data_IF_766201247355
#
_entry.id   IF_766201247355
#
_cell.length_a   1.000
_cell.length_b   1.000
_cell.length_c   1.000
_cell.angle_alpha   90.00
_cell.angle_beta   90.00
_cell.angle_gamma   90.00
#
_symmetry.space_group_name_H-M   'P 1'
#
loop_
_entity.id
_entity.type
_entity.pdbx_description
1 polymer ?
#
# COMPACT_ATOMS: atom_id res chain seq x y z
N UNK A 1 13.41 22.57 17.80
CA UNK A 1 13.97 23.00 16.87
C UNK A 1 15.52 21.51 15.97
N UNK A 2 16.33 21.24 17.01
CA UNK A 2 17.47 20.33 17.14
C UNK A 2 16.64 19.03 16.85
N UNK A 3 15.84 18.58 17.23
CA UNK A 3 15.37 16.90 17.27
C UNK A 3 15.39 16.57 15.82
N UNK A 4 14.24 17.56 15.14
CA UNK A 4 13.96 17.73 13.50
C UNK A 4 14.85 17.94 12.88
N UNK A 5 15.91 18.27 12.82
CA UNK A 5 17.06 18.48 12.25
C UNK A 5 18.22 17.22 11.90
N UNK A 6 18.26 17.05 13.37
CA UNK A 6 19.15 16.13 13.14
C UNK A 6 18.37 14.56 13.16
N UNK A 7 17.10 14.05 13.22
CA UNK A 7 16.39 13.09 12.53
C UNK A 7 16.56 13.20 10.86
N UNK A 8 16.05 14.49 10.69
CA UNK A 8 15.81 14.47 9.07
C UNK A 8 16.98 14.14 8.01
N UNK A 9 18.43 14.17 8.67
CA UNK A 9 19.71 14.56 8.26
C UNK A 9 19.97 12.90 7.90
N UNK A 10 19.01 11.79 8.76
CA UNK A 10 19.51 10.87 8.43
C UNK A 10 19.01 9.91 7.52
N UNK A 11 20.17 9.47 6.35
CA UNK A 11 19.68 8.60 5.78
C UNK A 11 18.54 7.18 6.24
N UNK A 12 17.86 7.10 5.75
CA UNK A 12 16.85 6.03 5.50
C UNK A 12 17.07 4.87 4.70
N UNK A 13 17.58 5.29 3.20
CA UNK A 13 17.37 4.52 2.09
C UNK A 13 17.57 2.80 2.40
N UNK A 14 19.18 2.95 3.17
CA UNK A 14 19.30 1.65 3.67
C UNK A 14 17.98 0.60 4.10
N UNK A 15 17.19 1.21 5.06
CA UNK A 15 16.23 0.37 5.90
C UNK A 15 15.02 0.52 5.05
N UNK A 16 14.59 1.30 3.78
CA UNK A 16 13.43 1.08 3.13
C UNK A 16 13.33 -0.52 2.93
N UNK A 17 11.72 -0.84 3.16
CA UNK A 17 11.23 -2.07 2.38
C UNK A 17 10.22 -1.93 1.31
N UNK A 18 10.37 -2.65 0.35
CA UNK A 18 9.45 -2.60 -0.63
C UNK A 18 8.00 -3.41 -0.66
N UNK A 19 7.05 -2.52 -0.69
CA UNK A 19 5.25 -3.64 -1.02
C UNK A 19 4.88 -2.79 -2.17
N UNK A 20 5.40 -4.16 -3.08
CA UNK A 20 4.90 -3.98 -4.62
C UNK A 20 5.65 -2.25 -5.23
N UNK A 21 4.50 -1.35 -5.26
CA UNK A 21 5.59 0.07 -6.21
C UNK A 21 5.45 1.18 -4.33
N UNK A 22 5.49 0.50 -3.30
CA UNK A 22 5.30 1.58 -2.18
C UNK A 22 6.38 1.00 -1.69
N UNK A 23 7.35 2.62 -1.32
CA UNK A 23 8.24 2.04 -0.71
C UNK A 23 7.87 2.75 0.83
N UNK A 24 8.32 1.77 2.14
CA UNK A 24 8.18 2.12 3.22
C UNK A 24 9.12 1.92 4.33
N UNK A 25 8.98 2.88 5.44
CA UNK A 25 9.47 2.55 6.66
C UNK A 25 9.24 1.56 7.40
N UNK A 26 9.62 0.63 7.88
CA UNK A 26 8.99 -0.57 9.13
C UNK A 26 9.02 0.35 10.60
N UNK A 27 7.76 0.18 10.69
CA UNK A 27 8.05 0.82 12.87
C UNK A 27 9.22 0.31 12.95
N UNK A 28 9.61 -1.51 12.85
CA UNK A 28 10.47 -1.64 13.89
C UNK A 28 12.08 -1.18 13.48
N UNK A 29 12.17 -0.72 12.18
CA UNK A 29 13.60 0.21 11.63
C UNK A 29 13.31 1.71 12.44
N UNK A 30 12.20 2.15 11.78
CA UNK A 30 12.11 3.97 12.67
C UNK A 30 12.22 3.41 13.90
N UNK A 31 11.76 3.23 14.55
CA UNK A 31 11.84 2.70 16.04
C UNK A 31 13.22 2.55 16.21
N UNK A 32 13.88 1.45 16.09
CA UNK A 32 15.46 1.30 16.00
C UNK A 32 16.33 2.35 15.72
N UNK A 33 16.22 3.48 15.25
CA UNK A 33 16.95 4.62 14.60
C UNK A 33 16.75 5.49 15.17
N UNK A 34 15.61 6.10 15.48
CA UNK A 34 14.86 6.84 16.62
C UNK A 34 15.46 6.89 17.93
N UNK A 35 15.42 5.39 18.85
CA UNK A 35 15.79 4.74 20.12
C UNK A 35 17.32 4.64 20.01
N UNK A 36 18.15 4.19 18.61
CA UNK A 36 19.74 4.83 18.96
C UNK A 36 20.27 5.94 19.20
N UNK A 37 19.23 7.23 18.41
CA UNK A 37 19.53 8.33 18.67
C UNK A 37 19.25 9.29 19.61
N UNK A 38 17.81 8.92 19.92
CA UNK A 38 17.35 9.58 21.35
C UNK A 38 17.12 8.46 22.05
N UNK A 39 17.78 7.93 23.23
CA UNK A 39 17.23 6.70 24.08
C UNK A 39 16.35 6.82 24.88
N UNK A 40 15.91 8.05 25.22
CA UNK A 40 15.01 8.40 26.44
C UNK A 40 13.48 8.29 25.37
N UNK A 41 13.51 8.12 24.00
CA UNK A 41 12.55 8.17 23.02
C UNK A 41 10.89 7.15 23.95
N UNK A 42 9.75 8.25 23.75
CA UNK A 42 8.31 7.02 24.38
C UNK A 42 7.43 6.90 23.34
N UNK A 43 7.30 6.27 23.09
CA UNK A 43 5.95 6.06 22.41
C UNK A 43 4.51 5.65 23.65
N UNK A 44 3.52 6.51 23.27
CA UNK A 44 2.55 6.62 23.51
C UNK A 44 1.05 6.27 22.65
N UNK A 45 0.73 5.09 23.22
CA UNK A 45 -0.88 4.72 22.74
C UNK A 45 -1.89 4.92 23.62
N UNK A 46 -2.53 5.84 22.81
CA UNK A 46 -3.84 6.33 23.94
C UNK A 46 -5.03 5.50 23.35
N UNK A 47 -5.59 5.56 24.78
CA UNK A 47 -6.64 4.72 24.95
C UNK A 47 -7.96 5.19 25.11
N UNK A 48 -8.96 5.39 24.55
CA UNK A 48 -10.64 5.46 24.99
C UNK A 48 -11.03 6.13 26.48
N UNK A 49 -10.87 6.71 27.00
CA UNK A 49 -11.04 6.66 28.41
C UNK A 49 -12.28 5.89 29.05
N UNK A 50 -13.60 5.65 28.10
CA UNK A 50 -14.63 5.32 28.32
C UNK A 50 -14.91 4.08 28.06
N UNK A 51 -14.17 3.21 27.49
CA UNK A 51 -13.77 2.12 26.82
C UNK A 51 -12.77 1.43 27.18
N UNK A 52 -11.20 1.93 27.70
CA UNK A 52 -10.45 1.43 27.98
C UNK A 52 -9.67 0.96 26.49
N UNK A 53 -10.29 0.86 25.19
CA UNK A 53 -9.86 0.33 24.10
C UNK A 53 -8.73 1.34 23.44
N UNK A 54 -7.69 0.81 22.82
CA UNK A 54 -6.52 1.43 22.26
C UNK A 54 -6.93 2.02 20.73
N UNK A 55 -8.52 2.06 20.64
CA UNK A 55 -8.98 2.84 19.51
C UNK A 55 -10.31 4.01 19.75
N UNK A 56 -10.12 4.97 19.24
CA UNK A 56 -11.37 5.85 19.42
C UNK A 56 -12.45 5.69 17.66
N UNK A 57 -13.52 5.79 18.24
CA UNK A 57 -14.88 5.83 17.58
C UNK A 57 -16.15 6.79 17.14
N UNK A 58 -16.42 6.99 15.84
CA UNK A 58 -17.46 7.78 15.81
C UNK A 58 -19.22 7.45 15.98
N UNK A 59 -18.80 5.97 16.29
CA UNK A 59 -19.91 5.37 15.97
C UNK A 59 -20.37 4.04 14.80
N UNK A 60 -19.44 4.31 13.74
CA UNK A 60 -19.27 4.10 12.24
C UNK A 60 -18.08 3.48 12.16
N UNK A 61 -16.92 4.21 12.34
CA UNK A 61 -15.65 3.65 11.66
C UNK A 61 -14.82 3.66 12.93
N UNK A 62 -13.79 3.60 13.03
CA UNK A 62 -12.67 4.00 14.02
C UNK A 62 -10.86 4.56 13.69
N UNK A 63 -10.60 4.96 14.44
CA UNK A 63 -8.98 5.54 14.40
C UNK A 63 -8.19 5.50 15.55
N UNK A 64 -6.72 5.25 16.14
CA UNK A 64 -5.86 5.14 16.76
C UNK A 64 -5.01 6.43 16.98
N UNK A 65 -4.92 6.39 17.95
CA UNK A 65 -3.92 7.37 18.13
C UNK A 65 -2.85 7.62 19.44
N UNK A 66 -1.43 7.80 18.47
CA UNK A 66 0.03 7.21 18.70
C UNK A 66 0.92 8.60 19.02
N UNK A 67 1.14 8.83 19.90
CA UNK A 67 2.47 10.11 20.70
C UNK A 67 3.69 9.28 20.13
N UNK A 68 4.64 9.89 20.08
CA UNK A 68 6.39 10.27 19.89
C UNK A 68 6.44 11.29 20.77
N UNK A 69 7.14 10.66 21.89
CA UNK A 69 7.73 12.16 23.15
C UNK A 69 9.37 11.94 22.52
N UNK A 70 9.81 12.71 22.12
CA UNK A 70 11.14 13.18 22.09
C UNK A 70 11.36 14.70 22.80
N UNK A 71 12.62 14.12 23.95
CA UNK A 71 13.18 15.14 24.59
C UNK A 71 11.75 16.46 25.50
N UNK A 72 10.99 15.85 25.77
CA UNK A 72 9.84 16.17 26.09
C UNK A 72 8.58 17.18 25.02
N UNK A 73 8.85 16.95 23.57
CA UNK A 73 7.58 17.26 22.87
C UNK A 73 7.52 16.38 21.97
N UNK A 74 6.19 16.45 21.83
CA UNK A 74 5.39 15.23 21.62
C UNK A 74 4.56 15.22 20.40
N UNK A 75 4.45 14.47 18.97
CA UNK A 75 4.24 14.68 18.23
C UNK A 75 2.94 13.56 18.06
N UNK A 76 1.48 13.44 18.03
CA UNK A 76 0.55 13.02 17.81
C UNK A 76 0.15 12.69 16.49
N UNK A 77 -0.30 11.41 15.84
CA UNK A 77 -0.84 11.06 14.76
C UNK A 77 -2.20 10.52 15.38
N UNK A 78 -3.09 10.47 14.15
CA UNK A 78 -4.24 10.11 14.33
C UNK A 78 -4.68 9.21 12.82
N UNK A 79 -4.57 8.21 13.03
CA UNK A 79 -4.50 6.88 11.77
C UNK A 79 -5.86 6.32 11.86
N UNK A 80 -6.96 6.65 10.68
CA UNK A 80 -8.28 5.58 10.58
C UNK A 80 -7.66 4.26 10.36
N UNK A 81 -8.37 3.23 11.02
CA UNK A 81 -8.56 1.99 10.63
C UNK A 81 -9.13 1.67 9.52
N UNK A 82 -7.86 1.16 8.60
CA UNK A 82 -8.30 0.93 6.48
C UNK A 82 -7.68 -0.36 6.72
N UNK A 83 -8.76 -0.91 5.60
CA UNK A 83 -8.41 -1.77 4.77
C UNK A 83 -7.02 -1.40 3.60
N UNK A 84 -6.82 -2.64 2.96
CA UNK A 84 -5.97 -2.82 2.31
C UNK A 84 -5.73 -1.49 0.64
N UNK A 85 -7.53 -1.18 0.29
CA UNK A 85 -7.41 0.25 -0.34
C UNK A 85 -7.74 1.43 0.30
N UNK A 86 -7.08 1.43 1.46
CA UNK A 86 -7.23 3.15 2.40
C UNK A 86 -8.79 2.84 2.72
N UNK A 87 -9.66 2.35 2.85
CA UNK A 87 -10.85 2.66 2.60
C UNK A 87 -11.27 2.13 4.69
N UNK A 88 -11.57 2.97 4.98
CA UNK A 88 -11.98 2.90 6.58
C UNK A 88 -12.65 1.56 6.63
N UNK A 89 -12.87 0.48 7.81
CA UNK A 89 -13.41 -0.22 7.53
C UNK A 89 -14.05 0.13 9.07
N UNK A 90 -15.56 -0.59 8.92
CA UNK A 90 -16.82 -0.56 9.40
C UNK A 90 -16.57 -1.23 11.04
N UNK A 91 -16.88 -0.55 12.10
CA UNK A 91 -16.49 -0.58 13.54
C UNK A 91 -16.82 -2.68 13.61
N UNK A 92 -17.96 -2.57 12.82
CA UNK A 92 -18.78 -3.67 13.56
C UNK A 92 -17.73 -4.92 12.82
N UNK A 93 -16.64 -4.83 12.08
CA UNK A 93 -15.83 -5.37 11.04
C UNK A 93 -14.31 -5.66 11.30
N UNK A 94 -13.98 -4.51 12.30
CA UNK A 94 -12.77 -4.32 12.65
C UNK A 94 -12.37 -5.94 13.58
N UNK A 95 -10.80 -5.68 13.53
CA UNK A 95 -10.40 -6.78 14.33
C UNK A 95 -9.27 -6.04 15.41
N UNK A 96 -8.74 -6.63 15.91
CA UNK A 96 -7.35 -6.16 16.84
C UNK A 96 -6.53 -6.35 16.15
N UNK A 97 -6.34 -7.02 15.12
CA UNK A 97 -4.75 -7.34 14.26
C UNK A 97 -5.08 -6.09 13.34
N UNK A 98 -6.45 -5.23 12.91
CA UNK A 98 -6.37 -4.22 12.13
C UNK A 98 -5.89 -3.11 12.86
N UNK A 99 -6.62 -2.94 14.01
CA UNK A 99 -5.88 -1.59 14.93
C UNK A 99 -3.96 -2.34 15.41
N UNK A 100 -3.81 -3.27 15.57
CA UNK A 100 -2.40 -3.49 15.70
C UNK A 100 -1.79 -2.95 14.70
N UNK A 101 -1.91 -2.86 13.39
CA UNK A 101 -1.01 -2.71 12.49
C UNK A 101 -1.00 -1.37 12.42
N UNK A 102 -2.27 -0.57 12.05
CA UNK A 102 -2.96 0.81 12.42
C UNK A 102 -1.63 1.54 13.37
N UNK A 103 -1.53 1.10 14.73
CA UNK A 103 -0.73 1.64 15.88
C UNK A 103 0.53 1.45 15.07
N UNK A 104 0.81 0.52 14.56
CA UNK A 104 2.29 0.52 14.19
C UNK A 104 2.67 1.36 12.83
N UNK A 105 1.82 1.89 11.97
CA UNK A 105 1.42 2.85 10.92
C UNK A 105 1.79 4.19 11.38
N UNK A 106 0.64 4.02 12.49
CA UNK A 106 0.94 5.71 13.11
C UNK A 106 1.96 5.82 14.18
N UNK A 107 2.42 5.05 14.28
CA UNK A 107 3.89 5.23 15.17
C UNK A 107 5.10 5.71 14.22
N UNK A 108 5.03 5.22 12.93
CA UNK A 108 5.88 5.79 12.01
C UNK A 108 5.45 6.74 11.25
N UNK A 109 4.47 7.43 11.50
CA UNK A 109 4.03 8.85 11.06
C UNK A 109 4.30 9.60 12.14
N UNK A 110 3.89 9.87 13.58
CA UNK A 110 4.28 10.00 14.35
C UNK A 110 5.89 10.64 14.34
N UNK A 111 6.71 9.50 14.20
CA UNK A 111 8.34 9.60 13.99
C UNK A 111 8.58 10.49 13.25
N UNK A 112 7.78 10.80 11.49
CA UNK A 112 8.34 11.12 11.01
C UNK A 112 7.84 12.72 10.73
N UNK A 113 7.07 13.07 11.90
CA UNK A 113 6.63 14.23 12.21
C UNK A 113 7.70 14.71 12.98
N UNK A 114 8.67 14.06 13.55
CA UNK A 114 9.59 14.45 14.43
C UNK A 114 10.81 14.45 13.46
N UNK A 115 10.95 14.02 11.96
CA UNK A 115 11.92 14.23 10.95
C UNK A 115 12.38 13.32 10.10
N UNK A 116 12.17 11.91 10.75
CA UNK A 116 13.11 10.81 10.60
C UNK A 116 12.16 10.07 9.42
N UNK A 117 12.63 10.07 7.80
CA UNK A 117 11.49 9.87 6.49
C UNK A 117 10.64 10.54 6.57
N UNK A 118 10.48 11.59 6.66
CA UNK A 118 9.39 12.33 6.62
C UNK A 118 8.66 12.31 4.65
N UNK A 119 9.84 12.56 3.88
CA UNK A 119 9.87 12.63 2.12
C UNK A 119 9.27 11.62 2.29
N UNK A 120 8.94 10.11 3.05
CA UNK A 120 8.43 8.61 2.40
C UNK A 120 6.72 8.80 2.11
N UNK A 121 6.02 9.98 2.57
CA UNK A 121 4.81 10.32 3.31
C UNK A 121 4.70 11.43 2.47
N UNK A 122 5.42 12.32 1.58
CA UNK A 122 4.95 13.24 0.33
C UNK A 122 4.34 12.52 -0.91
N UNK A 123 3.01 13.23 -1.40
CA UNK A 123 2.00 12.56 -2.04
C UNK A 123 1.32 11.43 -1.41
N UNK A 124 0.88 11.18 0.21
CA UNK A 124 0.07 10.40 0.51
C UNK A 124 -1.28 10.60 0.52
N UNK A 125 -1.61 12.38 0.65
CA UNK A 125 -2.54 12.53 0.72
C UNK A 125 -3.13 12.94 -0.36
N UNK A 126 -2.52 13.21 -1.28
CA UNK A 126 -2.61 13.38 -3.05
C UNK A 126 -3.24 11.73 -3.67
N UNK A 127 -4.85 12.40 -3.38
CA UNK A 127 -5.79 11.54 -3.69
C UNK A 127 -5.21 10.93 -5.46
N UNK A 128 -4.56 9.96 -5.71
CA UNK A 128 -4.61 9.83 -6.87
C UNK A 128 -5.52 9.50 -7.70
N UNK A 129 -6.31 10.72 -8.33
CA UNK A 129 -7.23 10.66 -9.29
C UNK A 129 -7.58 9.80 -10.57
N UNK A 130 -5.65 9.74 -10.55
CA UNK A 130 -5.73 8.70 -11.62
C UNK A 130 -4.99 7.61 -11.10
N UNK A 131 -6.19 6.74 -10.62
CA UNK A 131 -6.18 5.04 -10.36
C UNK A 131 -6.49 4.95 -11.66
N UNK A 132 -5.71 4.52 -12.72
CA UNK A 132 -6.07 3.60 -14.20
C UNK A 132 -6.52 3.01 -13.02
N UNK A 133 -7.83 3.10 -13.30
CA UNK A 133 -9.00 1.43 -13.02
C UNK A 133 -8.24 0.56 -13.89
N UNK A 134 -7.63 -0.44 -13.04
CA UNK A 134 -7.28 -1.64 -14.36
C UNK A 134 -8.75 -1.97 -14.09
N UNK A 135 -9.40 -1.99 -15.59
CA UNK A 135 -11.12 -2.29 -16.25
C UNK A 135 -11.66 -3.43 -15.44
N UNK A 136 -12.49 -3.30 -15.31
CA UNK A 136 -12.86 -4.55 -13.84
C UNK A 136 -13.62 -5.40 -15.32
N UNK A 137 -12.80 -5.82 -15.98
CA UNK A 137 -13.14 -6.67 -16.93
C UNK A 137 -12.08 -7.32 -17.78
N UNK A 138 -11.75 -8.06 -19.05
CA UNK A 138 -11.13 -8.39 -19.78
C UNK A 138 -10.52 -7.16 -20.31
N UNK A 139 -9.00 -7.04 -20.76
CA UNK A 139 -8.72 -6.16 -21.56
C UNK A 139 -8.95 -5.84 -22.98
N UNK A 140 -9.09 -5.27 -23.27
CA UNK A 140 -9.45 -5.16 -24.88
C UNK A 140 -7.97 -5.16 -25.11
N UNK A 141 -8.39 -6.60 -26.48
CA UNK A 141 -6.85 -6.73 -27.44
C UNK A 141 -7.01 -6.35 -28.66
N UNK A 142 -5.85 -5.58 -29.10
CA UNK A 142 -5.64 -4.69 -30.41
C UNK A 142 -4.14 -5.17 -31.00
N UNK A 143 -4.73 -5.27 -32.56
CA UNK A 143 -3.28 -6.37 -33.00
C UNK A 143 -2.46 -4.97 -33.32
N UNK A 144 -1.24 -5.43 -32.54
CA UNK A 144 0.28 -4.45 -32.69
C UNK A 144 0.11 -3.73 -31.64
N UNK A 145 -0.30 -3.92 -29.98
CA UNK A 145 -0.08 -3.14 -28.80
C UNK A 145 0.51 -3.77 -28.12
N UNK A 146 1.88 -3.91 -27.08
CA UNK A 146 2.41 -4.38 -26.13
C UNK A 146 1.66 -5.83 -25.54
N UNK A 147 0.32 -5.98 -25.63
CA UNK A 147 -0.56 -7.06 -25.13
C UNK A 147 -0.37 -7.92 -26.29
N UNK A 148 -0.62 -7.63 -27.33
CA UNK A 148 -0.56 -8.56 -28.60
C UNK A 148 0.92 -9.78 -29.28
N UNK A 149 1.62 -8.34 -28.57
CA UNK A 149 3.16 -9.48 -28.17
C UNK A 149 3.16 -10.40 -27.58
N UNK A 150 2.71 -10.30 -26.48
CA UNK A 150 2.57 -11.39 -25.39
C UNK A 150 1.77 -12.30 -25.58
N UNK A 151 0.56 -12.22 -26.16
CA UNK A 151 -0.36 -12.98 -26.74
C UNK A 151 0.68 -13.68 -27.68
N UNK A 152 1.10 -13.12 -28.81
CA UNK A 152 1.31 -14.25 -29.82
C UNK A 152 2.61 -15.10 -29.44
N UNK A 153 3.64 -14.55 -28.51
CA UNK A 153 4.71 -15.15 -27.48
C UNK A 153 3.73 -16.58 -26.80
N UNK A 154 2.31 -16.28 -25.80
CA UNK A 154 1.98 -17.07 -25.12
C UNK A 154 1.92 -18.12 -26.38
N UNK A 155 0.50 -18.05 -28.03
CA UNK A 155 0.51 -18.82 -28.68
C UNK A 155 1.72 -19.56 -29.42
N UNK A 156 2.87 -19.08 -29.52
CA UNK A 156 4.25 -19.99 -30.25
C UNK A 156 4.58 -20.83 -29.00
N UNK A 157 4.72 -20.77 -27.67
CA UNK A 157 4.78 -21.40 -26.66
C UNK A 157 3.59 -22.77 -26.78
N UNK A 158 2.64 -22.21 -26.42
CA UNK A 158 1.37 -23.16 -26.54
C UNK A 158 0.48 -23.98 -27.81
N UNK A 159 1.49 -24.06 -28.83
CA UNK A 159 0.52 -24.39 -30.17
C UNK A 159 0.24 -25.72 -29.70
N UNK A 160 0.24 -26.46 -29.11
CA UNK A 160 0.19 -28.07 -29.62
C UNK A 160 -1.08 -28.21 -28.55
N UNK A 161 -1.92 -26.81 -27.99
CA UNK A 161 -3.13 -26.85 -27.22
C UNK A 161 -4.14 -26.85 -28.06
N UNK A 162 -3.98 -26.30 -29.44
CA UNK A 162 -5.16 -25.81 -30.13
C UNK A 162 -5.61 -24.44 -30.54
N UNK A 163 -6.27 -23.80 -31.34
CA UNK A 163 -6.57 -22.50 -31.57
C UNK A 163 -7.97 -22.61 -30.37
N UNK A 164 -8.66 -23.56 -30.21
CA UNK A 164 -9.82 -23.37 -29.26
C UNK A 164 -9.73 -23.62 -28.13
N UNK A 165 -8.92 -23.97 -27.53
CA UNK A 165 -8.43 -23.86 -26.14
C UNK A 165 -7.23 -22.71 -25.94
N UNK A 166 -6.70 -22.36 -26.98
CA UNK A 166 -5.79 -20.79 -26.45
C UNK A 166 -6.76 -19.91 -26.41
N UNK A 167 -7.46 -19.54 -27.00
CA UNK A 167 -8.83 -18.79 -27.07
C UNK A 167 -9.41 -18.68 -26.47
N UNK A 168 -9.90 -20.06 -25.15
CA UNK A 168 -10.47 -20.12 -24.13
C UNK A 168 -9.60 -19.39 -23.05
N UNK A 169 -8.47 -19.95 -22.98
CA UNK A 169 -7.58 -19.54 -22.13
C UNK A 169 -7.53 -17.68 -22.30
N UNK A 170 -7.37 -17.09 -23.10
CA UNK A 170 -7.31 -15.92 -23.42
C UNK A 170 -8.30 -15.32 -23.18
N UNK A 171 -9.38 -15.54 -23.22
CA UNK A 171 -10.84 -14.90 -22.78
C UNK A 171 -11.11 -14.81 -21.64
N UNK A 172 -10.34 -15.27 -20.66
CA UNK A 172 -10.25 -15.11 -19.04
C UNK A 172 -9.71 -13.71 -18.71
N UNK A 173 -8.74 -13.31 -19.87
CA UNK A 173 -8.02 -12.09 -19.43
C UNK A 173 -8.09 -10.89 -20.26
N UNK A 174 -8.58 -11.32 -21.80
CA UNK A 174 -8.92 -10.43 -22.88
C UNK A 174 -10.33 -10.51 -23.76
N UNK A 175 -10.84 -9.19 -24.05
CA UNK A 175 -11.91 -9.01 -25.03
C UNK A 175 -11.48 -9.44 -26.17
N UNK A 176 -11.89 -10.99 -26.76
CA UNK A 176 -11.32 -11.28 -28.18
C UNK A 176 -13.07 -11.25 -29.14
N UNK A 177 -12.58 -10.57 -30.24
CA UNK A 177 -13.57 -10.49 -31.20
C UNK A 177 -13.72 -11.46 -32.31
N UNK A 178 -14.41 -11.58 -33.26
CA UNK A 178 -14.21 -12.39 -34.50
C UNK A 178 -12.93 -12.27 -35.32
N UNK A 179 -12.72 -11.21 -35.27
CA UNK A 179 -11.46 -10.39 -36.01
C UNK A 179 -9.96 -11.16 -35.25
N UNK A 180 -9.96 -10.53 -34.23
CA UNK A 180 -9.25 -11.20 -33.83
C UNK A 180 -8.64 -12.76 -33.78
N UNK A 181 -9.76 -13.49 -33.66
CA UNK A 181 -9.61 -15.08 -33.23
C UNK A 181 -9.28 -15.51 -34.73
N UNK A 182 -9.47 -14.70 -35.68
CA UNK A 182 -9.31 -15.16 -37.31
C UNK A 182 -7.96 -14.88 -37.44
N UNK A 183 -7.49 -13.67 -36.79
CA UNK A 183 -5.87 -13.27 -36.98
C UNK A 183 -5.04 -14.44 -35.98
N UNK A 184 -5.43 -14.87 -34.93
CA UNK A 184 -4.36 -15.50 -33.98
C UNK A 184 -4.14 -16.65 -34.48
N UNK A 185 -5.67 -17.25 -35.31
CA UNK A 185 -5.28 -18.61 -35.87
C UNK A 185 -4.19 -18.84 -36.88
N UNK A 186 -3.86 -17.52 -37.66
CA UNK A 186 -2.62 -17.69 -38.32
C UNK A 186 -1.40 -17.74 -37.92
N UNK A 187 -0.94 -17.80 -36.27
CA UNK A 187 -0.05 -17.97 -35.39
C UNK A 187 -0.21 -19.51 -34.66
N UNK A 188 -1.13 -20.00 -34.66
CA UNK A 188 -1.63 -21.73 -34.46
C UNK A 188 -1.28 -22.37 -35.48
N UNK A 189 -1.20 -22.54 -36.64
CA UNK A 189 -0.95 -23.17 -38.08
C UNK A 189 0.27 -23.46 -38.18
#
# INVERSE_FOLDING_TARGET
MEVFKKLSAINVKAKIEKKGNVEYLSWSNAWGIVKSEFPTVQRVVYEDPSTGLNYFTDGRTCYVKVGIVIEGLEHIDYLPVMDFRNKSIGIDAITSMDVNKTIQRSTVKAIAMQGLGLSLWSGEDLVTTTKVEKPSGPLELTIGDANWDKVIKYIKDNKHLGLATIVKNLETKYKISTVIKKELGKYVG
#
